data_IF_709327547813
#
_entry.id   IF_709327547813
#
_cell.length_a   1.000
_cell.length_b   1.000
_cell.length_c   1.000
_cell.angle_alpha   90.00
_cell.angle_beta   90.00
_cell.angle_gamma   90.00
#
_symmetry.space_group_name_H-M   'P 1'
#
loop_
_entity.id
_entity.type
_entity.pdbx_description
1 polymer ?
#
# COMPACT_ATOMS: atom_id res chain seq x y z
N UNK A 1 -16.82 -2.43 -7.68
CA UNK A 1 -15.83 -1.71 -8.40
C UNK A 1 -14.75 -2.91 -9.06
N UNK A 2 -15.16 -4.40 -8.92
CA UNK A 2 -14.58 -5.29 -9.44
C UNK A 2 -14.57 -5.03 -11.26
N UNK A 3 -15.31 -3.96 -11.86
CA UNK A 3 -15.57 -4.25 -13.25
C UNK A 3 -14.61 -3.21 -14.12
N UNK A 4 -13.47 -2.13 -13.50
CA UNK A 4 -13.18 -1.12 -14.38
C UNK A 4 -11.72 -1.83 -14.82
N UNK A 5 -11.69 -1.62 -16.45
CA UNK A 5 -10.30 -1.65 -17.09
C UNK A 5 -9.32 -1.43 -16.50
N UNK A 6 -8.21 -1.60 -16.65
CA UNK A 6 -7.20 -1.06 -16.54
C UNK A 6 -6.80 0.94 -16.89
N UNK A 7 -7.68 0.68 -18.16
CA UNK A 7 -7.20 2.32 -19.05
C UNK A 7 -8.44 2.99 -17.60
N UNK A 8 -9.44 2.72 -17.50
CA UNK A 8 -10.26 3.79 -16.76
C UNK A 8 -10.24 3.70 -15.60
N UNK A 9 -9.82 2.51 -14.88
CA UNK A 9 -8.78 3.07 -13.76
C UNK A 9 -7.22 4.09 -13.31
N UNK A 10 -6.68 4.25 -14.41
CA UNK A 10 -5.76 5.01 -14.38
C UNK A 10 -5.98 5.98 -14.80
N UNK A 11 -6.89 6.61 -15.07
CA UNK A 11 -7.38 7.54 -15.70
C UNK A 11 -8.19 8.17 -14.33
N UNK A 12 -9.00 7.55 -13.77
CA UNK A 12 -9.41 7.77 -12.00
C UNK A 12 -8.65 7.78 -11.30
N UNK A 13 -7.64 7.78 -11.42
CA UNK A 13 -6.09 7.03 -10.42
C UNK A 13 -5.45 8.81 -10.54
N UNK A 14 -5.24 8.92 -11.61
CA UNK A 14 -5.04 10.32 -12.48
C UNK A 14 -5.67 11.35 -11.76
N UNK A 15 -6.32 11.56 -12.14
CA UNK A 15 -7.61 12.28 -11.64
C UNK A 15 -7.51 12.23 -10.49
N UNK A 16 -7.63 11.75 -9.24
CA UNK A 16 -7.92 11.90 -7.90
C UNK A 16 -6.39 12.34 -7.45
N UNK A 17 -5.53 12.17 -8.19
CA UNK A 17 -4.01 12.38 -7.62
C UNK A 17 -3.32 14.40 -8.16
N UNK A 18 -4.18 14.15 -9.17
CA UNK A 18 -4.34 15.37 -10.14
C UNK A 18 -4.53 16.70 -9.06
N UNK A 19 -5.48 16.28 -8.60
CA UNK A 19 -6.37 17.28 -7.36
C UNK A 19 -5.37 17.63 -6.33
N UNK A 20 -4.61 17.04 -6.01
CA UNK A 20 -4.17 16.80 -4.64
C UNK A 20 -2.52 17.69 -4.84
N UNK A 21 -2.49 18.59 -4.45
CA UNK A 21 -1.09 19.52 -4.82
C UNK A 21 0.26 19.07 -3.65
N UNK A 22 -0.34 18.50 -2.40
CA UNK A 22 0.35 18.25 -1.80
C UNK A 22 1.03 16.73 -1.92
N UNK A 23 2.59 16.71 -2.06
CA UNK A 23 2.98 14.92 -2.51
C UNK A 23 2.21 13.78 -1.44
N UNK A 24 2.79 14.55 -0.21
CA UNK A 24 2.45 13.50 1.08
C UNK A 24 0.96 12.90 1.19
N UNK A 25 0.19 14.02 1.10
CA UNK A 25 -1.46 13.55 0.62
C UNK A 25 -1.49 12.87 -0.38
N UNK A 26 -0.96 13.11 -1.49
CA UNK A 26 -0.96 12.17 -2.69
C UNK A 26 -0.74 10.70 -2.55
N UNK A 27 0.41 10.83 -1.59
CA UNK A 27 0.94 9.56 -1.31
C UNK A 27 0.07 9.06 -0.73
N UNK A 28 -0.55 9.21 0.22
CA UNK A 28 -1.51 8.94 1.08
C UNK A 28 -3.24 8.17 0.30
N UNK A 29 -3.30 9.18 -0.28
CA UNK A 29 -4.39 8.73 -1.44
C UNK A 29 -4.15 7.91 -2.20
N UNK A 30 -3.04 7.67 -2.80
CA UNK A 30 -2.55 6.52 -4.16
C UNK A 30 -2.69 5.17 -3.24
N UNK A 31 -1.95 5.30 -1.70
CA UNK A 31 -2.19 3.96 -0.89
C UNK A 31 -3.91 3.60 -0.96
N UNK A 32 -4.13 4.88 -0.33
CA UNK A 32 -5.08 4.66 0.63
C UNK A 32 -6.56 3.82 -1.06
N UNK A 33 -6.68 4.15 -2.42
CA UNK A 33 -7.20 4.01 -3.03
C UNK A 33 -6.62 1.89 -3.30
N UNK A 34 -5.53 1.65 -3.65
CA UNK A 34 -4.67 0.71 -3.43
C UNK A 34 -5.74 -0.49 -2.46
N UNK A 35 -4.95 0.23 -0.74
CA UNK A 35 -5.46 -0.46 0.07
C UNK A 35 -7.14 -0.54 -0.29
N UNK A 36 -7.90 0.19 -0.99
CA UNK A 36 -9.50 -0.38 -0.84
C UNK A 36 -9.46 -1.60 -2.08
N UNK A 37 -8.86 -1.27 -2.75
CA UNK A 37 -8.66 -2.41 -3.84
C UNK A 37 -7.95 -3.71 -3.80
N UNK A 38 -7.49 -3.33 -2.87
CA UNK A 38 -7.05 -5.07 -2.05
C UNK A 38 -7.77 -5.90 -1.10
N UNK A 39 -8.94 -4.76 -0.62
CA UNK A 39 -10.40 -5.67 -0.21
C UNK A 39 -10.56 -7.40 -0.33
N UNK A 40 -10.88 -7.41 -1.89
CA UNK A 40 -11.24 -8.98 -2.21
C UNK A 40 -9.83 -9.52 -2.14
N UNK A 41 -8.56 -9.66 -2.02
CA UNK A 41 -7.58 -10.56 -1.36
C UNK A 41 -7.78 -10.81 0.17
N UNK A 42 -8.69 -10.66 0.69
CA UNK A 42 -9.11 -11.49 1.81
C UNK A 42 -9.57 -12.90 2.01
N UNK A 43 -9.71 -12.84 0.51
CA UNK A 43 -10.81 -14.49 0.48
C UNK A 43 -9.57 -15.29 0.13
N UNK A 44 -9.97 -16.44 -0.13
CA UNK A 44 -9.61 -17.48 -1.39
C UNK A 44 -8.90 -17.06 -2.50
N UNK A 45 -8.03 -16.29 -3.26
CA UNK A 45 -7.83 -15.95 -4.65
C UNK A 45 -7.66 -16.85 -5.68
N UNK A 46 -8.68 -16.65 -6.77
CA UNK A 46 -7.32 -17.43 -8.03
C UNK A 46 -6.48 -16.20 -8.25
N UNK A 47 -5.37 -16.67 -8.94
CA UNK A 47 -3.82 -16.28 -9.04
C UNK A 47 -4.03 -14.97 -9.85
N UNK A 48 -5.28 -15.01 -11.32
CA UNK A 48 -5.13 -14.15 -11.84
C UNK A 48 -5.92 -12.03 -10.89
N UNK A 49 -6.93 -12.63 -10.03
CA UNK A 49 -7.21 -11.10 -9.47
C UNK A 49 -6.37 -10.92 -8.82
N UNK A 50 -5.20 -11.51 -8.06
CA UNK A 50 -3.56 -10.99 -7.27
C UNK A 50 -3.26 -10.13 -8.42
N UNK A 51 -2.98 -10.76 -8.90
CA UNK A 51 -2.11 -9.99 -10.35
C UNK A 51 -2.49 -9.22 -10.75
N UNK A 52 -3.82 -9.16 -11.08
CA UNK A 52 -4.40 -8.10 -11.80
C UNK A 52 -4.83 -6.65 -10.77
N UNK A 53 -5.09 -6.93 -9.31
CA UNK A 53 -4.95 -5.94 -8.68
C UNK A 53 -3.41 -5.22 -8.39
N UNK A 54 -2.78 -6.48 -7.90
CA UNK A 54 -0.85 -5.85 -8.15
C UNK A 54 -0.50 -4.88 -8.89
N UNK A 55 -0.72 -5.36 -10.21
CA UNK A 55 -0.21 -4.11 -11.50
C UNK A 55 -1.52 -3.13 -11.68
N UNK A 56 -2.70 -2.91 -11.29
CA UNK A 56 -2.83 -1.45 -11.57
C UNK A 56 -2.66 -0.76 -9.85
N UNK A 57 -2.17 -1.41 -8.85
CA UNK A 57 -1.41 -0.45 -7.71
C UNK A 57 -0.16 0.13 -8.28
N UNK A 58 0.10 -1.14 -8.98
CA UNK A 58 2.19 -0.71 -9.41
C UNK A 58 1.98 0.62 -10.27
N UNK A 59 0.88 0.56 -11.30
CA UNK A 59 0.53 1.91 -12.24
C UNK A 59 0.45 2.89 -11.63
N UNK A 60 -0.45 2.89 -10.26
CA UNK A 60 -0.87 3.87 -8.94
C UNK A 60 0.60 4.92 -8.70
N UNK A 61 1.01 3.51 -8.51
CA UNK A 61 2.46 4.05 -7.17
C UNK A 61 3.52 4.49 -8.23
N UNK A 62 3.21 4.08 -9.46
CA UNK A 62 4.83 4.26 -10.59
C UNK A 62 3.91 5.94 -11.20
N UNK A 63 2.85 5.73 -11.28
CA UNK A 63 2.16 7.66 -11.02
C UNK A 63 2.73 8.63 -9.82
N UNK A 64 2.51 7.56 -9.05
CA UNK A 64 3.13 8.81 -7.82
C UNK A 64 4.84 8.85 -7.65
N UNK A 65 5.78 7.92 -7.67
CA UNK A 65 7.22 8.11 -8.05
C UNK A 65 7.28 8.90 -9.48
N UNK A 66 6.69 9.57 -10.37
CA UNK A 66 6.63 10.43 -11.76
C UNK A 66 6.83 12.18 -10.79
N UNK A 67 6.07 11.96 -9.63
CA UNK A 67 6.02 12.90 -8.79
C UNK A 67 7.37 13.42 -7.99
N UNK A 68 8.45 11.95 -8.10
CA UNK A 68 9.51 12.05 -6.82
C UNK A 68 9.03 12.36 -5.61
N UNK A 69 8.33 11.97 -5.15
CA UNK A 69 8.30 11.61 -3.53
C UNK A 69 9.34 11.03 -2.93
N UNK A 70 10.32 11.53 -1.39
CA UNK A 70 10.77 11.29 -0.83
C UNK A 70 10.79 9.67 0.02
N UNK A 71 11.60 8.77 -0.10
CA UNK A 71 11.52 7.63 0.41
C UNK A 71 10.42 7.60 1.82
N UNK A 72 10.57 8.77 2.46
CA UNK A 72 9.69 8.67 3.64
C UNK A 72 8.68 9.08 3.66
N UNK A 73 8.09 9.78 2.47
CA UNK A 73 6.49 9.86 2.18
C UNK A 73 5.80 8.55 2.30
N UNK A 74 6.43 7.74 1.08
CA UNK A 74 5.91 6.27 1.00
C UNK A 74 6.02 5.66 1.97
N UNK A 75 6.48 5.63 2.70
CA UNK A 75 7.40 4.71 3.82
C UNK A 75 5.80 5.46 5.27
N UNK A 76 5.99 6.08 5.03
CA UNK A 76 4.86 6.79 6.27
C UNK A 76 3.41 6.98 5.80
N UNK A 77 3.12 7.06 4.29
CA UNK A 77 2.08 6.70 3.49
C UNK A 77 1.74 5.06 3.77
N UNK A 78 2.66 4.35 3.99
CA UNK A 78 2.33 2.56 4.10
C UNK A 78 1.76 2.91 5.36
N UNK A 79 2.59 3.24 6.32
CA UNK A 79 2.34 2.96 8.14
C UNK A 79 0.93 3.53 8.27
N UNK A 80 0.65 5.05 7.75
CA UNK A 80 -0.49 5.33 8.07
C UNK A 80 -2.01 4.55 7.80
N UNK A 81 -1.42 4.08 6.56
CA UNK A 81 -2.95 3.09 5.53
C UNK A 81 -3.22 1.75 6.47
N UNK A 82 -2.16 1.21 7.10
CA UNK A 82 -2.18 0.07 8.10
C UNK A 82 -2.80 0.45 9.85
N UNK A 83 -2.42 1.65 9.63
CA UNK A 83 -2.77 2.49 11.06
C UNK A 83 -1.74 1.81 12.25
N UNK A 84 -0.02 1.67 11.70
CA UNK A 84 0.70 2.02 12.81
C UNK A 84 1.38 3.52 12.99
N UNK A 85 0.87 4.22 12.53
CA UNK A 85 1.22 5.85 12.72
C UNK A 85 -0.20 6.26 12.34
N UNK A 86 -0.04 8.25 13.07
CA UNK A 86 -0.63 8.72 12.50
C UNK A 86 -0.59 9.52 11.61
N UNK A 87 -1.65 9.67 10.76
CA UNK A 87 -1.65 10.82 9.46
C UNK A 87 -1.42 12.39 10.06
N UNK A 88 -1.22 13.30 9.63
CA UNK A 88 -1.42 14.34 9.90
C UNK A 88 -2.56 15.45 9.05
N UNK A 89 -3.05 14.39 8.49
CA UNK A 89 -4.65 14.37 8.22
C UNK A 89 -5.59 14.23 9.30
N UNK A 90 -5.75 15.39 9.62
CA UNK A 90 -7.04 14.92 10.73
C UNK A 90 -8.88 14.14 9.81
N UNK A 91 -8.39 14.79 8.65
CA UNK A 91 -9.45 13.56 7.84
C UNK A 91 -9.00 12.29 7.25
N UNK A 92 -8.01 11.94 7.48
CA UNK A 92 -7.64 10.47 7.05
C UNK A 92 -8.34 8.86 7.56
N UNK A 93 -8.78 8.65 7.22
CA UNK A 93 -9.35 7.15 7.49
C UNK A 93 -8.97 6.15 6.88
N UNK A 94 -8.52 4.79 7.60
CA UNK A 94 -8.26 4.05 6.94
C UNK A 94 -9.03 3.46 6.53
N UNK A 95 -8.48 2.78 5.04
CA UNK A 95 -9.26 2.35 3.85
C UNK A 95 -10.04 0.93 4.40
N UNK A 96 -9.45 -0.11 5.17
CA UNK A 96 -9.81 -1.22 5.50
C UNK A 96 -10.02 -1.43 6.69
N UNK A 97 -11.12 -2.32 7.77
CA UNK A 97 -11.10 -2.66 8.91
C UNK A 97 -10.21 -3.84 9.13
N UNK A 98 -10.20 -5.15 8.24
CA UNK A 98 -9.37 -5.80 7.97
C UNK A 98 -7.93 -5.69 7.14
N UNK A 99 -6.96 -6.19 7.56
CA UNK A 99 -5.63 -5.70 6.58
C UNK A 99 -5.36 -7.16 6.17
N UNK A 100 -6.19 -8.18 6.03
CA UNK A 100 -5.19 -9.28 5.13
C UNK A 100 -4.93 -8.99 4.18
N UNK A 101 -6.00 -8.20 3.17
CA UNK A 101 -5.57 -7.96 1.78
C UNK A 101 -4.41 -6.63 1.61
N UNK A 102 -4.46 -5.45 2.78
CA UNK A 102 -3.67 -4.41 2.82
C UNK A 102 -2.47 -5.51 2.91
N UNK A 103 -2.07 -6.12 3.98
CA UNK A 103 -0.62 -6.73 4.13
C UNK A 103 -0.40 -7.77 3.31
N UNK A 104 -1.31 -8.59 1.89
CA UNK A 104 -0.73 -8.84 0.88
C UNK A 104 -0.32 -8.19 0.03
N UNK A 105 -0.94 -7.29 -0.43
CA UNK A 105 -0.88 -6.29 -1.21
C UNK A 105 0.95 -5.24 -0.86
N UNK A 106 0.79 -4.99 0.28
CA UNK A 106 2.04 -4.63 0.92
C UNK A 106 3.02 -5.31 0.32
N UNK A 107 3.05 -6.78 0.62
CA UNK A 107 4.38 -7.46 0.16
C UNK A 107 4.65 -8.17 -0.84
N UNK A 108 3.93 -7.28 -1.98
CA UNK A 108 3.80 -7.03 -3.48
C UNK A 108 4.66 -5.91 -3.70
N UNK A 109 4.25 -4.52 -3.14
CA UNK A 109 4.67 -3.27 -2.98
C UNK A 109 6.07 -3.59 -2.69
N UNK A 110 6.40 -4.08 -1.66
CA UNK A 110 7.93 -3.95 -1.08
C UNK A 110 8.67 -4.75 -1.89
N UNK A 111 8.21 -5.71 -2.80
CA UNK A 111 9.29 -6.23 -4.18
C UNK A 111 9.48 -5.61 -5.29
N UNK A 112 8.88 -4.02 -5.62
CA UNK A 112 9.46 -3.27 -6.80
C UNK A 112 10.43 -2.45 -6.34
N UNK A 113 10.66 -2.41 -7.67
CA UNK A 113 11.79 -1.21 -7.90
C UNK A 113 11.67 0.46 -7.45
N UNK A 114 10.49 0.64 -7.40
CA UNK A 114 10.22 2.33 -6.97
C UNK A 114 9.94 2.28 -5.33
N UNK A 115 10.49 1.51 -4.76
CA UNK A 115 10.85 1.22 -3.02
C UNK A 115 12.19 0.77 -2.55
N UNK A 116 12.40 2.30 -2.39
CA UNK A 116 14.15 2.04 -1.90
C UNK A 116 14.31 0.70 -0.81
N UNK A 117 15.89 0.58 -1.02
CA UNK A 117 16.25 -0.33 -0.02
C UNK A 117 15.92 0.42 1.62
N UNK A 118 16.13 1.75 1.69
CA UNK A 118 16.12 2.14 3.09
C UNK A 118 14.92 2.23 3.86
N UNK A 119 13.88 2.28 2.51
CA UNK A 119 12.15 2.08 2.79
C UNK A 119 11.88 1.02 3.31
N UNK A 120 12.16 0.13 3.35
CA UNK A 120 12.25 -1.67 3.02
C UNK A 120 12.63 -1.65 4.86
N UNK A 121 13.62 -1.27 5.08
CA UNK A 121 14.61 -1.33 6.30
C UNK A 121 13.62 -0.32 7.51
N UNK A 122 13.26 0.91 7.35
CA UNK A 122 11.79 1.53 8.05
C UNK A 122 10.49 0.90 8.30
N UNK A 123 10.13 0.08 7.20
CA UNK A 123 8.88 -0.64 6.90
C UNK A 123 9.19 -2.05 8.23
N UNK A 124 10.06 -2.71 7.87
CA UNK A 124 10.48 -3.73 8.33
C UNK A 124 10.42 -3.49 10.04
N UNK A 125 11.49 -2.45 10.46
CA UNK A 125 11.52 -2.30 12.30
C UNK A 125 10.53 -1.67 12.19
N UNK A 126 9.34 -0.96 12.10
CA UNK A 126 7.89 -0.99 12.28
C UNK A 126 7.02 -1.98 12.28
N UNK A 127 7.10 -3.21 11.76
CA UNK A 127 6.45 -4.62 11.42
C UNK A 127 6.75 -5.08 12.53
N UNK A 128 8.39 -5.17 12.95
CA UNK A 128 8.62 -6.02 14.14
C UNK A 128 8.03 -6.10 15.44
N UNK A 129 7.95 -4.70 15.36
CA UNK A 129 7.23 -4.21 16.45
C UNK A 129 5.69 -4.76 17.11
N UNK A 130 5.50 -5.30 18.20
CA UNK A 130 4.35 -5.90 18.50
C UNK A 130 3.05 -5.00 18.86
N UNK A 131 2.37 -5.35 17.85
CA UNK A 131 0.97 -4.25 17.47
C UNK A 131 -0.46 -4.99 17.93
N UNK A 132 -0.78 -5.04 19.03
CA UNK A 132 -2.40 -5.67 19.18
C UNK A 132 -3.06 -5.98 17.86
N UNK A 133 -3.44 -4.83 17.06
CA UNK A 133 -3.92 -4.74 15.90
C UNK A 133 -3.22 -5.73 14.80
N UNK A 134 -2.03 -5.77 14.62
CA UNK A 134 -1.34 -7.11 14.04
C UNK A 134 -1.59 -8.59 14.03
N UNK A 135 -1.59 -8.32 15.47
CA UNK A 135 -1.70 -9.87 16.37
C UNK A 135 -2.73 -10.80 15.46
N UNK A 136 -3.83 -10.36 15.12
CA UNK A 136 -4.81 -10.91 14.25
C UNK A 136 -4.79 -11.40 13.07
N UNK A 137 -3.65 -11.32 12.31
CA UNK A 137 -2.77 -11.41 11.02
C UNK A 137 -1.67 -11.31 10.97
N UNK A 138 -1.50 -12.57 12.06
CA UNK A 138 0.05 -12.84 12.39
C UNK A 138 0.54 -13.72 11.28
N UNK A 139 -0.37 -14.74 10.39
CA UNK A 139 0.51 -15.18 8.91
C UNK A 139 0.81 -14.64 7.77
N UNK A 140 0.17 -13.65 7.60
CA UNK A 140 0.45 -12.03 6.54
C UNK A 140 1.18 -11.10 6.82
N UNK A 141 1.65 -11.09 8.33
CA UNK A 141 2.47 -9.96 8.56
C UNK A 141 4.06 -11.33 8.48
N UNK A 142 3.88 -12.48 9.09
CA UNK A 142 4.70 -13.07 9.00
C UNK A 142 5.60 -13.11 8.16
N UNK A 143 4.76 -13.49 7.06
CA UNK A 143 5.23 -13.53 5.47
C UNK A 143 5.57 -12.28 4.73
N UNK A 144 5.10 -11.17 4.79
CA UNK A 144 5.84 -9.73 4.66
C UNK A 144 6.96 -9.23 5.06
N UNK A 145 7.11 -9.83 6.59
CA UNK A 145 8.43 -9.77 7.73
C UNK A 145 9.53 -10.38 6.66
N UNK A 146 9.10 -11.89 6.22
CA UNK A 146 10.01 -12.75 5.48
C UNK A 146 10.29 -12.23 4.47
N UNK A 147 9.55 -11.48 3.49
CA UNK A 147 9.88 -10.80 2.31
C UNK A 147 10.60 -9.80 2.26
N UNK A 148 10.70 -8.23 3.40
CA UNK A 148 11.30 -7.93 3.57
C UNK A 148 12.55 -8.19 4.11
N UNK A 149 12.62 -8.71 4.93
CA UNK A 149 14.12 -9.55 5.28
C UNK A 149 15.21 -10.04 4.18
N UNK A 150 14.58 -11.00 3.14
CA UNK A 150 15.16 -11.51 2.03
C UNK A 150 15.31 -9.88 0.93
N UNK A 151 15.29 -8.82 1.08
CA UNK A 151 15.16 -7.48 0.19
C UNK A 151 16.12 -6.32 0.98
N UNK A 152 16.55 -6.76 2.34
CA UNK A 152 17.24 -6.15 2.57
C UNK A 152 18.94 -6.06 2.83
#
# INVERSE_FOLDING_TARGET
MAGLSRSEWLEFAKGELSAIPDVSEMADRALYLCMRMSSPLNTVHRADTKQKICSLCDDTLKLLASHNPSDSVLCNSVLVNIGLIKSENKKFRVASEDLTGPLTLIQHIVKQDYVSKSSRKVLHSYLTKSEKKLEKYFQVKFQLLQTLFSLQ
#
